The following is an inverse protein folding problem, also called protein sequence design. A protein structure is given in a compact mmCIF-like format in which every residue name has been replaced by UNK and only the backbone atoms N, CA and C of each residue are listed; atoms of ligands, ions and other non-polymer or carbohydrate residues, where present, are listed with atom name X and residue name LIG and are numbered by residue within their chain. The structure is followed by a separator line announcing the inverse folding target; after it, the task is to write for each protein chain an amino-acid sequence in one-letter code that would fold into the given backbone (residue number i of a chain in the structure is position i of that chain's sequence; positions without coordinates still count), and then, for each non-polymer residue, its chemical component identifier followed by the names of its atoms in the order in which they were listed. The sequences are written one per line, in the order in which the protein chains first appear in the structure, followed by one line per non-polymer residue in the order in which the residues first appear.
data_IF_002028357852
#
_entry.id   IF_002028357852
#
_cell.length_a   1.000
_cell.length_b   1.000
_cell.length_c   1.000
_cell.angle_alpha   90.00
_cell.angle_beta   90.00
_cell.angle_gamma   90.00
#
_symmetry.space_group_name_H-M   'P 1'
#
loop_
_entity.id
_entity.type
_entity.pdbx_description
1 polymer ?
#
# COMPACT_ATOMS: atom_id res chain seq x y z
N UNK A 1 3.31 12.01 0.07
CA UNK A 1 4.51 11.30 0.89
C UNK A 1 5.55 11.56 -0.20
N UNK A 2 6.65 12.30 0.64
CA UNK A 2 7.88 12.48 -0.56
C UNK A 2 8.34 11.19 -0.76
N UNK A 3 9.37 10.94 -1.45
CA UNK A 3 10.24 10.20 -2.06
C UNK A 3 11.31 9.83 -0.63
N UNK A 4 11.04 8.57 0.26
CA UNK A 4 11.97 8.23 1.21
C UNK A 4 13.13 7.26 0.74
N UNK A 5 13.60 7.57 1.47
CA UNK A 5 15.50 6.13 0.90
C UNK A 5 14.84 5.03 2.48
N UNK A 6 15.21 3.92 1.35
CA UNK A 6 14.03 2.57 2.08
C UNK A 6 15.35 1.84 1.63
N UNK A 7 16.36 0.88 2.50
CA UNK A 7 17.33 0.04 1.94
C UNK A 7 17.81 0.70 0.79
N UNK A 8 18.43 1.36 0.68
CA UNK A 8 19.08 1.82 -0.36
C UNK A 8 18.64 2.28 -1.48
N UNK A 9 17.50 2.62 -1.76
CA UNK A 9 16.48 2.62 -3.19
C UNK A 9 15.19 3.81 -2.62
N UNK A 10 15.46 4.73 -4.05
CA UNK A 10 14.76 5.60 -3.70
C UNK A 10 13.23 5.41 -3.98
N UNK A 11 12.31 5.20 -2.70
CA UNK A 11 11.24 5.19 -3.26
C UNK A 11 10.01 6.29 -4.03
N UNK A 12 9.72 6.13 -4.99
CA UNK A 12 8.39 6.93 -6.01
C UNK A 12 7.97 7.70 -5.12
N UNK A 13 7.68 9.12 -5.81
CA UNK A 13 6.20 9.85 -5.24
C UNK A 13 5.09 9.06 -5.13
N UNK A 14 4.30 8.83 -3.82
CA UNK A 14 3.19 8.28 -4.14
C UNK A 14 2.04 8.69 -3.69
N UNK A 15 1.15 8.89 -3.93
CA UNK A 15 -0.24 9.27 -3.57
C UNK A 15 -0.77 9.50 -2.10
N UNK A 16 -1.01 9.75 -1.14
CA UNK A 16 -1.51 9.51 -0.18
C UNK A 16 -2.55 10.24 0.39
N UNK A 17 -3.79 9.59 0.82
CA UNK A 17 -5.18 10.69 1.16
C UNK A 17 -5.28 10.13 2.46
N UNK A 18 -5.14 11.24 3.43
CA UNK A 18 -5.44 10.94 4.85
C UNK A 18 -7.45 10.46 4.49
N UNK A 19 -7.81 9.79 5.21
CA UNK A 19 -9.85 8.98 5.66
C UNK A 19 -9.54 9.04 7.15
N UNK A 20 -8.90 9.18 8.04
CA UNK A 20 -9.58 9.51 9.21
C UNK A 20 -7.94 10.04 9.88
N UNK A 21 -7.90 10.47 11.46
CA UNK A 21 -6.95 10.49 12.12
C UNK A 21 -5.86 9.79 12.20
N UNK A 22 -6.29 8.33 12.34
CA UNK A 22 -5.32 7.47 12.50
C UNK A 22 -5.38 6.46 11.16
N UNK A 23 -5.97 6.28 10.22
CA UNK A 23 -5.96 6.16 9.02
C UNK A 23 -6.07 6.68 7.39
N UNK A 24 -4.99 6.05 7.04
CA UNK A 24 -4.63 7.12 5.24
C UNK A 24 -4.57 5.74 4.43
N UNK A 25 -5.05 6.22 3.27
CA UNK A 25 -5.11 5.34 1.77
C UNK A 25 -3.64 5.92 0.70
N UNK A 26 -2.89 5.06 1.01
CA UNK A 26 -1.89 4.71 -0.46
C UNK A 26 -2.02 4.51 -1.72
N UNK A 27 -1.32 4.83 -2.50
CA UNK A 27 -1.22 4.38 -3.70
C UNK A 27 0.46 4.01 -3.85
N UNK A 28 0.90 2.74 -4.07
CA UNK A 28 1.75 2.51 -4.61
C UNK A 28 1.86 2.24 -5.79
N UNK A 29 3.02 2.22 -6.89
CA UNK A 29 3.34 2.39 -7.83
C UNK A 29 4.41 0.86 -7.87
N UNK A 30 5.24 0.92 -7.12
CA UNK A 30 6.08 0.23 -6.91
C UNK A 30 5.81 -0.83 -5.76
N UNK A 31 6.64 -1.94 -5.83
CA UNK A 31 6.27 -3.42 -5.17
C UNK A 31 7.52 -4.04 -5.02
N UNK A 32 8.19 -2.82 -3.65
CA UNK A 32 9.04 -3.28 -2.63
C UNK A 32 8.54 -3.48 -1.06
N UNK A 33 9.77 -4.66 -1.18
CA UNK A 33 9.43 -5.58 0.69
C UNK A 33 9.39 -4.79 1.87
N UNK A 34 8.33 -4.56 2.64
CA UNK A 34 7.74 -4.08 3.59
C UNK A 34 7.65 -2.41 3.27
N UNK A 35 7.54 -1.90 1.71
CA UNK A 35 7.83 -0.37 1.82
C UNK A 35 6.62 0.31 2.71
N UNK A 36 5.56 0.32 2.83
CA UNK A 36 4.38 0.48 3.39
C UNK A 36 5.28 0.72 5.20
N UNK A 37 5.65 -0.12 5.95
CA UNK A 37 6.14 -0.75 7.16
C UNK A 37 7.35 0.62 7.39
N UNK A 38 8.58 0.54 6.36
CA UNK A 38 9.56 0.89 6.37
C UNK A 38 9.57 2.04 6.05
N UNK A 39 8.38 3.01 5.35
CA UNK A 39 8.11 4.32 4.82
C UNK A 39 7.59 5.05 6.25
N UNK A 40 6.58 4.41 7.24
CA UNK A 40 5.82 4.55 8.73
C UNK A 40 6.85 4.61 9.46
N UNK A 41 7.55 3.87 9.42
CA UNK A 41 8.87 3.33 10.48
C UNK A 41 9.62 4.43 10.34
N UNK A 42 10.06 5.07 9.13
CA UNK A 42 10.97 6.47 9.38
C UNK A 42 10.33 8.04 9.56
N UNK A 43 8.65 8.09 9.52
CA UNK A 43 7.90 9.12 9.96
C UNK A 43 7.90 9.30 11.52
N UNK A 44 8.05 7.82 12.00
CA UNK A 44 7.93 7.51 13.39
C UNK A 44 6.35 6.83 13.98
N UNK A 45 6.00 6.12 12.74
CA UNK A 45 4.59 5.35 12.82
C UNK A 45 4.80 4.59 12.55
N UNK A 46 3.83 3.55 13.73
CA UNK A 46 3.66 2.29 13.13
C UNK A 46 2.13 1.48 12.50
N UNK A 47 2.56 0.59 11.76
CA UNK A 47 1.46 -0.16 11.01
C UNK A 47 0.54 -1.16 11.60
N UNK A 48 -0.39 -0.60 12.11
CA UNK A 48 -0.98 -1.84 12.74
C UNK A 48 -1.63 -2.82 11.81
N UNK A 49 -2.83 -1.82 10.84
CA UNK A 49 -3.95 -2.72 9.90
C UNK A 49 -3.21 -2.63 8.83
N UNK A 50 -2.70 -3.65 7.90
CA UNK A 50 -2.51 -2.76 6.26
C UNK A 50 -2.99 -4.10 5.11
N UNK A 51 -4.28 -3.46 5.00
CA UNK A 51 -5.03 -3.84 4.25
C UNK A 51 -5.24 -3.27 2.58
N UNK A 52 -4.62 -4.04 1.56
CA UNK A 52 -5.01 -4.04 0.27
C UNK A 52 -6.12 -3.93 -0.14
N UNK A 53 -6.49 -2.77 -0.72
CA UNK A 53 -7.90 -2.56 -1.25
C UNK A 53 -7.96 -2.74 -2.83
N UNK A 54 -6.95 -2.16 -3.59
CA UNK A 54 -7.07 -2.38 -4.84
C UNK A 54 -5.58 -2.92 -5.63
N UNK A 55 -5.67 -3.78 -6.41
CA UNK A 55 -4.22 -4.18 -7.26
C UNK A 55 -4.64 -3.46 -8.64
N UNK A 56 -4.11 -2.12 -9.43
CA UNK A 56 -4.26 -1.62 -10.14
C UNK A 56 -5.86 -1.35 -11.00
N UNK A 57 -6.10 -2.78 -11.90
CA UNK A 57 -7.79 -2.39 -12.14
C UNK A 57 -8.63 -3.79 -11.41
N UNK A 58 -8.09 -4.42 -10.65
CA UNK A 58 -8.83 -5.10 -9.71
C UNK A 58 -9.01 -4.70 -8.22
N UNK A 59 -10.09 -4.83 -8.24
CA UNK A 59 -10.74 -4.42 -6.60
C UNK A 59 -11.02 -5.41 -6.42
N UNK A 60 -10.91 -5.72 -5.12
CA UNK A 60 -11.39 -7.39 -3.94
C UNK A 60 -13.00 -7.65 -3.61
N UNK A 61 -13.36 -6.31 -4.45
CA UNK A 61 -15.22 -6.43 -4.72
C UNK A 61 -15.56 -7.71 -4.94
N UNK A 62 -16.40 -8.73 -3.88
CA UNK A 62 -16.70 -9.63 -4.40
C UNK A 62 -15.85 -11.25 -4.44
N UNK A 63 -14.61 -10.51 -3.35
CA UNK A 63 -13.90 -11.63 -2.89
C UNK A 63 -14.18 -12.32 -1.46
N UNK A 64 -14.88 -13.35 -0.77
CA UNK A 64 -14.65 -13.72 0.20
C UNK A 64 -13.90 -13.56 1.03
N UNK A 65 -13.64 -13.14 2.54
CA UNK A 65 -11.99 -13.83 3.04
C UNK A 65 -11.76 -15.33 2.89
N UNK A 66 -10.19 -15.75 2.34
CA UNK A 66 -9.89 -16.33 2.12
C UNK A 66 -10.19 -17.35 0.74
N UNK A 67 -10.63 -16.26 -0.08
CA UNK A 67 -10.81 -16.37 -1.72
C UNK A 67 -10.20 -16.36 -2.19
N UNK A 68 -9.62 -17.06 -3.10
CA UNK A 68 -8.70 -16.90 -4.52
C UNK A 68 -9.30 -16.84 -5.89
N UNK A 69 -9.40 -15.89 -6.04
CA UNK A 69 -10.10 -15.58 -7.62
C UNK A 69 -9.09 -15.42 -9.04
N UNK A 70 -9.07 -15.78 -10.19
CA UNK A 70 -8.76 -15.81 -10.65
C UNK A 70 -9.06 -14.32 -11.57
N UNK A 71 -7.59 -14.18 -11.86
CA UNK A 71 -7.56 -12.64 -12.59
C UNK A 71 -7.98 -12.97 -14.36
N UNK A 72 -8.47 -12.56 -14.49
CA UNK A 72 -9.09 -13.07 -15.88
C UNK A 72 -8.45 -11.72 -17.11
N UNK A 73 -7.08 -11.71 -17.76
CA UNK A 73 -6.30 -11.33 -18.82
C UNK A 73 -7.24 -10.64 -20.20
N UNK A 74 -8.03 -9.95 -20.09
CA UNK A 74 -8.14 -9.72 -21.40
C UNK A 74 -7.14 -8.80 -22.27
#
# INVERSE_FOLDING_TARGET
MRGCQSSGQWTKKCKVKKEAPFVFRITLVQGLNRQIRRMCEHFGYEVKKLERTRIMNVSLSGIPLGGMARFNRR
#
